data_IF_964028477091
#
_entry.id   IF_964028477091
#
_cell.length_a   1.000
_cell.length_b   1.000
_cell.length_c   1.000
_cell.angle_alpha   90.00
_cell.angle_beta   90.00
_cell.angle_gamma   90.00
#
_symmetry.space_group_name_H-M   'P 1'
#
loop_
_entity.id
_entity.type
_entity.pdbx_description
1 polymer ?
#
# COMPACT_ATOMS: atom_id res chain seq x y z
N UNK A 1 28.58 37.41 11.49
CA UNK A 1 26.76 37.42 11.03
C UNK A 1 26.69 35.81 10.61
N UNK A 2 26.10 34.87 11.48
CA UNK A 2 26.01 33.91 11.28
C UNK A 2 24.54 33.31 10.42
N UNK A 3 24.23 33.23 9.36
CA UNK A 3 23.03 32.89 8.71
C UNK A 3 22.66 31.15 9.45
N UNK A 4 21.32 31.45 10.04
CA UNK A 4 21.00 29.92 10.46
C UNK A 4 20.18 29.30 8.96
N UNK A 5 20.40 28.60 8.96
CA UNK A 5 19.45 27.42 8.26
C UNK A 5 18.67 27.21 8.15
N UNK A 6 17.99 27.19 7.53
CA UNK A 6 16.48 27.19 6.90
C UNK A 6 16.11 25.68 7.99
N UNK A 7 15.31 25.22 9.09
CA UNK A 7 15.38 24.05 9.18
C UNK A 7 13.91 23.87 7.90
N UNK A 8 14.44 22.22 7.33
CA UNK A 8 13.36 21.85 6.41
C UNK A 8 12.42 21.27 6.89
N UNK A 9 11.10 22.20 6.64
CA UNK A 9 9.65 22.53 6.70
C UNK A 9 9.13 21.28 6.53
N UNK A 10 10.04 19.97 6.09
CA UNK A 10 9.33 19.21 4.88
C UNK A 10 9.66 17.70 5.96
N UNK A 11 9.90 17.92 6.92
CA UNK A 11 10.23 16.16 7.55
C UNK A 11 9.37 16.19 8.61
N UNK A 12 8.63 14.71 8.13
CA UNK A 12 7.21 13.70 9.03
C UNK A 12 7.21 13.92 10.38
N UNK A 13 6.38 14.67 10.49
CA UNK A 13 6.43 14.39 12.72
C UNK A 13 6.59 12.86 12.94
N UNK A 14 7.46 12.80 13.80
CA UNK A 14 7.49 11.33 14.88
C UNK A 14 6.41 10.81 14.90
N UNK A 15 5.54 11.46 15.00
CA UNK A 15 3.89 10.71 15.34
C UNK A 15 3.22 9.93 13.53
N UNK A 16 3.82 11.05 12.69
CA UNK A 16 3.27 10.58 11.15
C UNK A 16 4.26 9.12 10.94
N UNK A 17 5.16 9.17 11.25
CA UNK A 17 6.38 7.90 10.59
C UNK A 17 5.85 6.95 11.81
N UNK A 18 5.34 7.13 13.17
CA UNK A 18 4.40 5.93 13.99
C UNK A 18 2.99 5.38 13.01
N UNK A 19 2.14 6.34 12.92
CA UNK A 19 1.08 5.91 12.31
C UNK A 19 1.19 5.46 10.89
N UNK A 20 2.16 5.94 10.23
CA UNK A 20 2.34 5.19 8.69
C UNK A 20 3.03 3.83 9.38
N UNK A 21 3.74 3.48 9.63
CA UNK A 21 4.28 1.98 10.17
C UNK A 21 2.81 1.52 10.50
N UNK A 22 2.21 1.74 11.86
CA UNK A 22 1.21 0.83 12.04
C UNK A 22 0.11 0.78 10.77
N UNK A 23 -0.25 1.38 9.94
CA UNK A 23 -1.09 1.11 8.73
C UNK A 23 -0.47 0.34 7.88
N UNK A 24 0.81 -0.10 7.52
CA UNK A 24 1.63 -0.55 6.82
C UNK A 24 1.53 -2.56 7.59
N UNK A 25 1.94 -2.36 8.66
CA UNK A 25 1.77 -3.69 9.35
C UNK A 25 0.14 -4.15 9.31
N UNK A 26 -0.33 -3.37 9.81
CA UNK A 26 -2.25 -3.86 9.76
C UNK A 26 -2.58 -3.96 8.29
N UNK A 27 -2.45 -3.60 6.95
CA UNK A 27 -2.36 -3.26 5.64
C UNK A 27 -2.08 -4.97 5.64
N UNK A 28 -0.76 -5.87 5.95
CA UNK A 28 -0.78 -6.68 5.22
C UNK A 28 -1.34 -8.15 5.61
N UNK A 29 -2.24 -7.86 6.93
CA UNK A 29 -3.14 -8.60 7.52
C UNK A 29 -4.20 -8.82 7.15
N UNK A 30 -4.49 -7.71 6.44
CA UNK A 30 -5.99 -7.12 5.81
C UNK A 30 -6.86 -8.31 4.68
N UNK A 31 -7.81 -8.94 5.04
CA UNK A 31 -8.27 -10.50 3.94
C UNK A 31 -8.39 -9.81 2.76
N UNK A 32 -8.80 -8.47 2.32
CA UNK A 32 -9.51 -7.67 1.11
C UNK A 32 -8.28 -7.35 0.68
N UNK A 33 -6.83 -6.86 0.72
CA UNK A 33 -6.41 -6.60 0.62
C UNK A 33 -5.23 -8.03 0.13
N UNK A 34 -5.18 -8.81 1.34
CA UNK A 34 -4.35 -10.22 0.64
C UNK A 34 -5.56 -10.90 -0.84
N UNK A 35 -6.60 -11.09 -0.63
CA UNK A 35 -6.95 -11.34 -1.74
C UNK A 35 -7.16 -10.48 -3.14
N UNK A 36 -6.94 -9.54 -3.21
CA UNK A 36 -6.50 -8.62 -4.39
C UNK A 36 -5.22 -9.19 -4.61
N UNK A 37 -4.14 -9.11 -3.71
CA UNK A 37 -2.77 -8.57 -3.97
C UNK A 37 -2.76 -10.64 -4.91
N UNK A 38 -3.11 -11.82 -4.25
CA UNK A 38 -3.52 -12.76 -5.33
C UNK A 38 -3.77 -13.31 -5.92
N UNK A 39 -5.01 -12.27 -5.91
CA UNK A 39 -5.89 -12.10 -7.71
C UNK A 39 -5.11 -11.64 -8.71
N UNK A 40 -4.62 -10.66 -8.25
CA UNK A 40 -3.44 -10.11 -9.21
C UNK A 40 -2.33 -11.28 -9.74
N UNK A 41 -1.59 -11.82 -8.53
CA UNK A 41 -0.18 -12.35 -8.70
C UNK A 41 -0.79 -13.39 -9.87
N UNK A 42 -2.16 -14.20 -9.74
CA UNK A 42 -2.56 -15.36 -10.42
C UNK A 42 -2.66 -14.88 -12.03
N UNK A 43 -3.40 -13.82 -12.28
CA UNK A 43 -3.14 -13.16 -13.51
C UNK A 43 -1.81 -13.04 -14.28
N UNK A 44 -0.75 -12.81 -13.41
CA UNK A 44 0.54 -12.79 -13.60
C UNK A 44 1.25 -13.88 -13.95
N UNK A 45 0.99 -14.85 -13.24
CA UNK A 45 0.96 -16.44 -13.48
C UNK A 45 0.53 -17.09 -15.02
N UNK A 46 -0.62 -16.52 -15.13
CA UNK A 46 -1.79 -16.68 -16.35
C UNK A 46 -1.01 -16.12 -17.20
N UNK A 47 -0.24 -15.23 -17.58
CA UNK A 47 0.14 -14.76 -18.28
C UNK A 47 1.43 -15.08 -18.44
N UNK A 48 2.12 -15.41 -17.85
CA UNK A 48 3.93 -16.05 -17.70
C UNK A 48 3.61 -17.26 -18.13
N UNK A 49 2.53 -18.09 -18.10
CA UNK A 49 2.17 -19.21 -18.88
C UNK A 49 1.97 -19.20 -20.20
N UNK A 50 1.37 -18.04 -20.49
CA UNK A 50 0.78 -17.97 -21.99
C UNK A 50 1.94 -17.33 -22.84
N UNK A 51 2.79 -16.69 -22.03
CA UNK A 51 3.99 -16.04 -22.81
C UNK A 51 5.35 -17.24 -23.07
N UNK A 52 5.15 -18.25 -22.09
CA UNK A 52 5.89 -19.52 -22.10
C UNK A 52 5.27 -20.60 -23.42
N UNK A 53 3.98 -20.92 -24.05
CA UNK A 53 2.96 -21.17 -25.15
C UNK A 53 3.57 -20.50 -25.99
N UNK A 54 3.36 -19.09 -26.20
CA UNK A 54 3.65 -18.55 -27.50
C UNK A 54 5.10 -18.52 -27.69
N UNK A 55 6.13 -19.13 -26.61
CA UNK A 55 7.45 -19.23 -27.13
C UNK A 55 7.79 -20.71 -27.61
N UNK A 56 7.25 -21.50 -26.84
CA UNK A 56 6.82 -23.07 -27.48
C UNK A 56 6.73 -23.09 -28.93
N UNK A 57 5.64 -22.20 -29.08
CA UNK A 57 4.86 -22.05 -30.46
C UNK A 57 5.48 -21.59 -31.42
N UNK A 58 6.78 -20.70 -31.28
CA UNK A 58 7.75 -19.38 -31.88
C UNK A 58 7.13 -18.31 -31.94
N UNK A 59 6.32 -17.84 -31.57
CA UNK A 59 5.55 -16.52 -31.76
C UNK A 59 6.24 -15.91 -30.86
N UNK A 60 6.99 -16.04 -29.68
CA UNK A 60 7.98 -15.10 -29.32
C UNK A 60 9.87 -15.79 -29.43
N UNK A 61 10.84 -14.95 -30.02
CA UNK A 61 12.02 -15.82 -30.18
C UNK A 61 12.17 -17.03 -28.89
N UNK A 62 13.06 -17.66 -28.89
CA UNK A 62 13.34 -18.86 -27.55
C UNK A 62 14.44 -18.33 -26.64
N UNK A 63 15.13 -16.91 -26.90
CA UNK A 63 15.76 -16.14 -26.70
C UNK A 63 15.33 -15.37 -25.41
N UNK A 64 14.15 -14.76 -25.53
CA UNK A 64 13.45 -14.16 -24.79
C UNK A 64 13.03 -14.36 -23.34
N UNK A 65 13.62 -13.94 -22.40
CA UNK A 65 13.05 -14.81 -20.84
C UNK A 65 12.02 -14.01 -20.57
N UNK A 66 11.19 -14.65 -19.87
CA UNK A 66 10.19 -14.71 -19.23
C UNK A 66 10.09 -13.85 -17.96
N UNK A 67 9.83 -13.13 -17.14
CA UNK A 67 10.09 -12.84 -15.84
C UNK A 67 9.11 -13.82 -14.77
N UNK A 68 9.92 -14.09 -13.68
CA UNK A 68 9.10 -15.01 -12.63
C UNK A 68 8.90 -13.80 -11.24
N UNK A 69 7.44 -13.90 -11.00
CA UNK A 69 7.33 -13.00 -9.48
C UNK A 69 6.44 -11.56 -10.21
N UNK A 70 6.42 -11.05 -8.96
CA UNK A 70 5.34 -10.25 -8.82
C UNK A 70 5.57 -8.84 -8.44
N UNK A 71 6.91 -8.49 -9.27
CA UNK A 71 7.37 -7.26 -8.90
C UNK A 71 7.12 -5.95 -9.94
N UNK A 72 6.63 -4.65 -10.01
CA UNK A 72 6.12 -3.84 -10.46
C UNK A 72 6.47 -3.95 -11.86
N UNK A 73 8.20 -3.86 -12.14
CA UNK A 73 9.04 -4.03 -13.36
C UNK A 73 9.07 -5.16 -14.14
N UNK A 74 9.10 -6.53 -13.43
CA UNK A 74 8.26 -7.81 -13.89
C UNK A 74 6.83 -7.27 -14.69
N UNK A 75 5.81 -7.30 -13.56
CA UNK A 75 4.31 -7.11 -14.38
C UNK A 75 4.41 -6.13 -15.70
N UNK A 76 5.32 -5.03 -15.65
CA UNK A 76 5.76 -4.29 -16.60
C UNK A 76 6.24 -5.04 -17.63
N UNK A 77 7.11 -5.84 -17.22
CA UNK A 77 7.72 -6.19 -19.00
C UNK A 77 6.71 -7.82 -19.37
N UNK A 78 6.30 -7.80 -18.22
CA UNK A 78 5.26 -9.35 -19.18
C UNK A 78 4.42 -8.81 -19.50
N UNK A 79 3.53 -7.75 -19.60
CA UNK A 79 2.73 -6.56 -20.18
C UNK A 79 2.98 -6.14 -21.27
N UNK A 80 4.25 -6.11 -21.47
CA UNK A 80 5.16 -5.37 -22.85
C UNK A 80 5.50 -6.75 -23.71
N UNK A 81 5.57 -8.05 -23.54
CA UNK A 81 5.89 -9.00 -24.31
C UNK A 81 4.25 -9.28 -24.48
N UNK A 82 3.44 -9.33 -23.95
CA UNK A 82 1.93 -10.16 -23.93
C UNK A 82 1.94 -8.99 -25.37
N UNK A 83 1.48 -7.84 -25.03
CA UNK A 83 1.48 -6.80 -26.01
C UNK A 83 1.92 -7.10 -27.50
N UNK A 84 3.15 -7.49 -27.45
CA UNK A 84 3.92 -7.55 -28.44
C UNK A 84 3.77 -8.90 -29.27
N UNK A 85 3.19 -9.69 -28.48
CA UNK A 85 3.04 -11.27 -29.25
C UNK A 85 0.88 -10.77 -29.30
N UNK A 86 0.37 -9.53 -29.17
CA UNK A 86 -0.80 -9.72 -29.70
C UNK A 86 -1.83 -10.13 -28.77
N UNK A 87 -1.54 -10.10 -27.36
CA UNK A 87 -3.10 -10.75 -26.35
C UNK A 87 -3.20 -9.92 -25.45
N UNK A 88 -3.91 -8.87 -26.39
CA UNK A 88 -4.65 -7.67 -25.73
C UNK A 88 -5.30 -7.67 -24.48
N UNK A 89 -6.06 -9.03 -24.95
CA UNK A 89 -7.18 -9.07 -23.82
C UNK A 89 -6.93 -9.17 -22.44
N UNK A 90 -5.82 -9.86 -22.59
CA UNK A 90 -4.92 -10.68 -21.19
C UNK A 90 -4.31 -9.63 -20.34
N UNK A 91 -3.56 -8.09 -21.71
CA UNK A 91 -2.91 -7.05 -21.25
C UNK A 91 -4.28 -5.84 -20.74
N UNK A 92 -5.52 -6.23 -20.77
CA UNK A 92 -6.05 -5.53 -20.28
C UNK A 92 -6.92 -5.76 -18.65
N UNK A 93 -6.89 -7.19 -18.74
CA UNK A 93 -7.30 -7.80 -17.67
C UNK A 93 -6.42 -7.28 -16.48
N UNK A 94 -4.88 -7.89 -16.99
CA UNK A 94 -4.04 -7.40 -16.07
C UNK A 94 -3.87 -6.02 -15.38
N UNK A 95 -3.80 -5.10 -16.48
CA UNK A 95 -3.96 -3.37 -16.42
C UNK A 95 -5.27 -2.68 -15.43
N UNK A 96 -6.38 -3.71 -15.43
CA UNK A 96 -7.72 -3.40 -14.70
C UNK A 96 -7.38 -4.58 -13.07
N UNK A 97 -6.97 -5.74 -13.27
CA UNK A 97 -6.57 -5.98 -12.01
C UNK A 97 -5.43 -5.10 -11.16
N UNK A 98 -4.42 -4.26 -11.63
CA UNK A 98 -3.46 -3.78 -11.03
C UNK A 98 -4.42 -2.19 -10.50
N UNK A 99 -5.28 -1.73 -11.56
CA UNK A 99 -6.29 -0.37 -11.13
C UNK A 99 -7.13 -0.55 -10.15
N UNK A 100 -7.57 -1.66 -9.85
CA UNK A 100 -8.47 -2.08 -8.74
C UNK A 100 -7.88 -2.68 -7.24
N UNK A 101 -6.61 -3.18 -7.34
CA UNK A 101 -5.73 -3.20 -6.79
C UNK A 101 -5.35 -2.04 -5.71
N UNK A 102 -5.16 -1.01 -6.91
CA UNK A 102 -4.58 0.22 -6.17
C UNK A 102 -5.57 1.35 -5.41
N UNK A 103 -6.96 0.93 -5.98
CA UNK A 103 -7.72 1.78 -5.39
C UNK A 103 -8.21 1.38 -4.19
N UNK A 104 -8.19 -0.15 -4.13
CA UNK A 104 -8.53 -0.94 -2.85
C UNK A 104 -7.54 -1.11 -1.88
N UNK A 105 -6.46 -0.33 -2.13
CA UNK A 105 -5.01 0.23 -1.09
C UNK A 105 -5.41 0.85 -0.90
N UNK A 106 -5.51 2.41 -1.69
CA UNK A 106 -5.91 3.59 -1.03
C UNK A 106 -6.99 3.24 -0.06
N UNK A 107 -8.45 2.83 -0.62
CA UNK A 107 -9.34 2.52 0.73
C UNK A 107 -8.96 2.42 2.28
N UNK A 108 -8.29 0.93 2.02
CA UNK A 108 -7.82 0.51 2.94
C UNK A 108 -6.84 1.13 3.80
N UNK A 109 -6.31 2.05 3.55
CA UNK A 109 -5.12 2.64 3.89
C UNK A 109 -5.82 3.63 4.68
N UNK A 110 -6.81 4.48 4.22
CA UNK A 110 -7.45 5.58 4.53
C UNK A 110 -8.47 5.19 5.70
N UNK A 111 -9.18 3.88 5.20
CA UNK A 111 -9.79 3.51 6.72
C UNK A 111 -8.82 3.20 7.88
N UNK A 112 -7.50 2.36 8.18
CA UNK A 112 -7.12 2.88 8.94
C UNK A 112 -6.75 3.39 9.40
N UNK A 113 -6.17 4.49 8.72
CA UNK A 113 -5.63 5.88 9.35
C UNK A 113 -6.67 6.95 9.95
N UNK A 114 -8.14 6.40 9.57
CA UNK A 114 -9.57 6.79 10.26
C UNK A 114 -8.98 6.38 11.80
N UNK A 115 -9.28 4.70 11.68
CA UNK A 115 -9.36 4.23 13.32
C UNK A 115 -8.17 4.47 13.60
N UNK A 116 -6.88 4.34 13.67
CA UNK A 116 -6.09 4.69 14.34
C UNK A 116 -5.79 5.73 14.83
N UNK A 117 -6.58 7.14 14.23
CA UNK A 117 -6.40 8.44 14.76
C UNK A 117 -7.50 8.51 15.56
N UNK A 118 -8.87 8.17 15.36
CA UNK A 118 -9.84 7.36 16.53
C UNK A 118 -9.41 6.93 17.61
N UNK A 119 -8.22 5.88 17.76
CA UNK A 119 -8.00 5.15 18.88
C UNK A 119 -7.18 5.88 19.73
N UNK A 120 -6.30 6.66 19.09
CA UNK A 120 -5.12 7.41 19.56
C UNK A 120 -5.40 9.05 20.26
N UNK A 121 -6.60 9.28 19.67
CA UNK A 121 -7.45 10.34 20.13
C UNK A 121 -8.32 9.99 21.38
N UNK A 122 -8.94 9.15 21.20
CA UNK A 122 -9.82 8.26 22.37
C UNK A 122 -8.38 7.74 23.28
N UNK A 123 -7.54 7.46 23.15
CA UNK A 123 -6.46 7.26 24.43
C UNK A 123 -5.57 8.27 24.82
N UNK A 124 -5.36 9.23 24.19
CA UNK A 124 -5.57 10.85 24.46
C UNK A 124 -6.37 11.13 25.37
N UNK A 125 -7.59 11.53 25.34
CA UNK A 125 -8.26 11.77 26.56
C UNK A 125 -8.62 11.14 27.36
N UNK A 126 -8.54 9.64 27.69
CA UNK A 126 -8.48 8.72 28.70
C UNK A 126 -7.43 9.44 29.43
N UNK A 127 -6.19 9.24 29.07
CA UNK A 127 -5.22 9.99 29.98
C UNK A 127 -5.26 11.38 30.40
N UNK A 128 -6.11 12.48 29.74
CA UNK A 128 -6.84 13.69 30.38
C UNK A 128 -7.32 13.58 31.37
N UNK A 129 -8.12 13.06 31.31
CA UNK A 129 -9.59 12.94 32.51
C UNK A 129 -8.92 12.70 34.12
N UNK A 130 -7.72 11.88 34.56
CA UNK A 130 -7.60 12.54 36.01
C UNK A 130 -6.74 13.26 36.29
N UNK A 131 -6.99 14.46 35.70
CA UNK A 131 -6.32 15.69 35.91
C UNK A 131 -6.99 16.49 35.58
N UNK A 132 -8.54 16.66 35.68
CA UNK A 132 -9.14 17.98 36.03
C UNK A 132 -9.94 17.60 37.31
N UNK A 133 -9.06 17.67 38.12
CA UNK A 133 -9.97 17.92 39.48
C UNK A 133 -10.20 19.13 39.59
N UNK A 134 -11.77 19.41 40.49
CA UNK A 134 -12.24 20.76 40.07
C UNK A 134 -11.75 21.63 41.38
N UNK A 135 -11.12 22.54 40.41
CA UNK A 135 -10.17 23.66 41.85
C UNK A 135 -10.68 23.99 42.78
N UNK A 136 -11.95 23.50 42.71
CA UNK A 136 -13.08 24.26 43.66
C UNK A 136 -13.19 23.17 44.85
N UNK A 137 -12.34 22.34 44.79
CA UNK A 137 -11.95 21.41 46.23
C UNK A 137 -11.20 22.01 47.04
N UNK A 138 -9.82 23.06 46.08
CA UNK A 138 -8.49 23.47 46.96
C UNK A 138 -8.96 24.73 47.60
N UNK A 139 -10.10 25.95 47.69
CA UNK A 139 -10.25 26.66 48.49
C UNK A 139 -11.27 26.48 49.87
N UNK A 140 -11.43 25.55 49.70
CA UNK A 140 -12.38 25.16 51.32
C UNK A 140 -11.51 24.54 52.69
N UNK A 141 -10.21 24.86 52.73
CA UNK A 141 -9.55 24.47 53.87
C UNK A 141 -8.36 25.99 54.11
N UNK A 142 -8.62 26.93 54.89
CA UNK A 142 -8.43 27.98 55.20
C UNK A 142 -8.87 28.64 56.17
#
# INVERSE_FOLDING_TARGET
>A
MHFGQPENANQPSKKDVERDKEVKDRLREDGEYIAAEKAHAALLDEASAKLAELQEAGMISGRTIIPAGYSAHKGAKITELLMQSGENELVEKIRDGLKQRTLLLKRIRHRLQIEIRERKSKEHRALLIPYTVPIEMMIMKL
#
